data_IF_419198483283
#
_entry.id   IF_419198483283
#
_cell.length_a   1.000
_cell.length_b   1.000
_cell.length_c   1.000
_cell.angle_alpha   90.00
_cell.angle_beta   90.00
_cell.angle_gamma   90.00
#
_symmetry.space_group_name_H-M   'P 1'
#
loop_
_entity.id
_entity.type
_entity.pdbx_description
1 polymer ?
#
# COMPACT_ATOMS: atom_id res chain seq x y z
N UNK A 1 -26.10 30.75 -26.34
CA UNK A 1 -24.72 31.25 -25.94
C UNK A 1 -24.38 30.19 -24.85
N UNK A 2 -23.44 29.48 -25.17
CA UNK A 2 -23.31 28.58 -24.30
C UNK A 2 -22.00 28.62 -23.37
N UNK A 3 -22.46 28.78 -22.11
CA UNK A 3 -21.41 29.24 -20.95
C UNK A 3 -20.23 28.60 -20.90
N UNK A 4 -19.32 28.42 -21.28
CA UNK A 4 -17.89 27.88 -21.06
C UNK A 4 -17.27 27.72 -20.05
N UNK A 5 -17.51 27.12 -18.95
CA UNK A 5 -16.76 27.02 -17.47
C UNK A 5 -15.84 26.57 -17.62
N UNK A 6 -14.54 27.72 -17.84
CA UNK A 6 -13.55 27.23 -18.15
C UNK A 6 -12.96 26.98 -16.20
N UNK A 7 -12.74 25.78 -16.37
CA UNK A 7 -12.07 24.81 -15.19
C UNK A 7 -10.87 25.11 -14.81
N UNK A 8 -10.50 26.03 -14.00
CA UNK A 8 -9.01 26.70 -13.58
C UNK A 8 -8.29 26.03 -12.13
N UNK A 9 -7.76 24.71 -12.81
CA UNK A 9 -7.04 23.79 -12.14
C UNK A 9 -5.60 24.35 -11.03
N UNK A 10 -5.89 24.45 -9.99
CA UNK A 10 -4.46 25.07 -9.31
C UNK A 10 -4.28 23.97 -7.99
N UNK A 11 -3.23 23.32 -8.18
CA UNK A 11 -2.00 22.27 -7.46
C UNK A 11 -1.80 22.91 -5.98
N UNK A 12 -2.17 22.57 -4.83
CA UNK A 12 -1.59 22.95 -3.24
C UNK A 12 -1.52 21.90 -2.65
N UNK A 13 -0.25 22.40 -1.62
CA UNK A 13 -0.15 21.38 -0.53
C UNK A 13 -0.70 21.86 0.63
N UNK A 14 -1.01 21.05 1.49
CA UNK A 14 -1.53 21.18 2.36
C UNK A 14 -1.11 20.03 3.51
N UNK A 15 -1.31 19.73 5.38
CA UNK A 15 -0.85 19.05 5.72
C UNK A 15 -2.63 18.72 5.82
N UNK A 16 -2.60 17.33 6.40
CA UNK A 16 -4.21 16.91 6.77
C UNK A 16 -3.81 16.43 8.33
N UNK A 17 -4.49 17.18 9.15
CA UNK A 17 -4.49 17.01 10.44
C UNK A 17 -6.09 17.00 11.36
N UNK A 18 -6.12 15.93 11.65
CA UNK A 18 -7.83 16.18 12.88
C UNK A 18 -8.64 16.50 11.54
N UNK A 19 -8.83 15.45 10.82
CA UNK A 19 -10.34 15.59 9.27
C UNK A 19 -10.07 16.99 8.52
N UNK A 20 -8.97 17.52 9.25
CA UNK A 20 -8.97 18.91 8.46
C UNK A 20 -7.95 19.15 7.22
N UNK A 21 -8.14 19.59 6.41
CA UNK A 21 -6.99 19.77 5.27
C UNK A 21 -6.69 21.52 5.88
N UNK A 22 -5.25 21.39 5.92
CA UNK A 22 -4.58 23.07 6.30
C UNK A 22 -3.61 23.33 5.35
N UNK A 23 -3.80 24.16 4.27
CA UNK A 23 -3.05 24.97 3.16
C UNK A 23 -1.43 24.87 4.08
N UNK A 24 -0.59 24.97 2.89
CA UNK A 24 0.58 25.59 3.38
C UNK A 24 0.49 26.57 2.82
N UNK A 25 -0.15 26.98 1.39
CA UNK A 25 -0.16 28.30 1.09
C UNK A 25 -1.17 28.86 0.55
N UNK A 26 -1.94 30.35 0.95
CA UNK A 26 -2.77 30.99 0.57
C UNK A 26 -3.52 30.34 -0.79
N UNK A 27 -5.19 30.18 -0.38
CA UNK A 27 -5.77 29.63 -1.90
C UNK A 27 -6.12 31.40 -2.41
N UNK A 28 -5.96 31.79 -3.35
CA UNK A 28 -6.09 32.92 -4.37
C UNK A 28 -7.50 32.36 -4.69
N UNK A 29 -8.41 33.38 -4.90
CA UNK A 29 -9.31 32.86 -6.25
C UNK A 29 -10.66 31.72 -5.91
N UNK A 30 -10.67 31.26 -4.35
CA UNK A 30 -11.74 30.96 -3.75
C UNK A 30 -12.89 32.13 -3.06
N UNK A 31 -13.84 31.61 -3.11
CA UNK A 31 -15.23 32.68 -2.26
C UNK A 31 -15.06 32.04 -1.08
N UNK A 32 -15.55 32.39 -0.09
CA UNK A 32 -16.09 32.14 1.20
C UNK A 32 -17.23 31.28 0.95
N UNK A 33 -17.04 30.14 1.60
CA UNK A 33 -18.38 29.21 1.58
C UNK A 33 -18.32 28.42 -0.07
N UNK A 34 -17.44 28.82 -0.74
CA UNK A 34 -17.38 27.97 -2.36
C UNK A 34 -17.22 27.02 -2.16
N UNK A 35 -18.14 25.98 -2.82
CA UNK A 35 -17.75 24.52 -3.06
C UNK A 35 -16.43 24.09 -3.80
N UNK A 36 -15.65 23.23 -3.64
CA UNK A 36 -14.62 22.83 -4.04
C UNK A 36 -14.44 21.32 -4.84
N UNK A 37 -13.51 20.86 -5.51
CA UNK A 37 -13.75 19.79 -6.16
C UNK A 37 -11.55 19.77 -5.78
N UNK A 38 -11.78 18.63 -4.44
CA UNK A 38 -10.16 18.12 -3.80
C UNK A 38 -9.66 17.41 -4.88
N UNK A 39 -8.67 16.62 -4.87
CA UNK A 39 -7.75 15.92 -6.00
C UNK A 39 -6.75 15.73 -4.54
N UNK A 40 -6.46 14.41 -4.17
CA UNK A 40 -5.65 14.19 -2.85
C UNK A 40 -4.85 13.09 -3.66
N UNK A 41 -3.31 13.65 -3.60
CA UNK A 41 -2.21 13.19 -4.67
C UNK A 41 -1.21 12.97 -3.34
N UNK A 42 -1.77 11.95 -2.60
CA UNK A 42 -0.64 11.41 -1.42
C UNK A 42 0.76 11.24 -2.27
N UNK A 43 1.82 10.90 -2.36
CA UNK A 43 3.02 10.09 -2.45
C UNK A 43 2.58 8.65 -2.18
N UNK A 44 2.53 7.46 -3.45
CA UNK A 44 2.11 6.59 -2.16
C UNK A 44 3.19 5.80 -1.07
N UNK A 45 2.56 5.57 0.00
CA UNK A 45 3.19 5.13 1.07
C UNK A 45 4.05 4.19 0.55
N UNK A 46 5.47 4.42 0.74
CA UNK A 46 6.56 3.67 0.33
C UNK A 46 6.49 2.63 0.68
N UNK A 47 6.02 1.31 0.32
CA UNK A 47 6.47 0.06 1.43
C UNK A 47 7.94 -0.24 1.07
N UNK A 48 8.25 -0.27 2.35
CA UNK A 48 9.74 -0.16 2.62
C UNK A 48 9.87 -1.73 2.21
N UNK A 49 10.73 -1.62 1.26
CA UNK A 49 11.81 -3.14 0.64
C UNK A 49 12.67 -3.04 1.64
N UNK A 50 13.22 -4.81 1.11
CA UNK A 50 14.43 -4.43 2.33
C UNK A 50 15.61 -4.24 2.16
N UNK A 51 15.69 -2.92 1.92
CA UNK A 51 16.96 -2.07 1.76
C UNK A 51 16.28 -0.60 2.71
N UNK A 52 15.19 -0.59 3.54
CA UNK A 52 15.65 0.54 4.12
C UNK A 52 14.41 1.33 4.37
N UNK A 53 13.58 2.12 3.41
CA UNK A 53 13.15 3.37 3.46
C UNK A 53 11.65 3.36 3.69
N UNK A 54 11.00 3.96 4.27
CA UNK A 54 10.01 3.74 5.10
C UNK A 54 8.62 4.35 4.41
N UNK A 55 7.93 3.17 4.90
CA UNK A 55 6.38 3.17 4.94
C UNK A 55 5.28 2.58 5.19
N UNK A 56 4.08 3.17 5.40
CA UNK A 56 2.94 2.91 6.56
C UNK A 56 1.92 1.61 6.05
N UNK A 57 2.73 0.43 5.04
CA UNK A 57 2.14 -0.62 4.56
C UNK A 57 2.66 -2.10 4.51
N UNK A 58 2.67 -2.92 5.89
CA UNK A 58 3.30 -4.27 5.96
C UNK A 58 3.00 -5.12 4.71
N UNK A 59 4.41 -5.33 4.62
CA UNK A 59 4.55 -6.25 3.16
C UNK A 59 3.89 -7.06 3.27
N UNK A 60 2.91 -7.67 2.22
CA UNK A 60 2.48 -8.27 1.39
C UNK A 60 2.55 -9.66 1.36
N UNK A 61 3.74 -10.46 2.18
CA UNK A 61 4.05 -11.72 2.91
C UNK A 61 4.44 -11.51 3.77
N UNK A 62 4.25 -10.39 4.71
CA UNK A 62 4.31 -10.11 6.55
C UNK A 62 3.43 -11.67 6.88
N UNK A 63 1.81 -11.64 6.16
CA UNK A 63 1.43 -12.28 6.44
C UNK A 63 1.17 -14.05 6.57
N UNK A 64 2.37 -14.29 5.96
CA UNK A 64 2.55 -15.66 5.31
C UNK A 64 4.44 -15.47 6.76
N UNK A 65 4.89 -14.78 7.18
CA UNK A 65 6.15 -14.77 7.76
C UNK A 65 5.43 -15.51 9.51
N UNK A 66 5.75 -16.71 9.89
CA UNK A 66 5.62 -17.54 10.89
C UNK A 66 7.10 -18.01 10.78
N UNK A 67 7.28 -18.44 12.10
CA UNK A 67 8.02 -19.89 12.53
C UNK A 67 7.24 -20.93 13.14
N UNK A 68 7.72 -22.20 12.48
CA UNK A 68 7.15 -23.12 12.52
C UNK A 68 7.54 -23.65 13.95
N UNK A 69 6.72 -24.85 14.88
CA UNK A 69 7.77 -24.91 15.94
C UNK A 69 8.80 -26.29 15.93
N UNK A 70 9.40 -26.99 16.63
CA UNK A 70 10.72 -27.86 16.09
C UNK A 70 9.76 -29.23 15.75
N UNK A 71 8.29 -29.30 16.94
CA UNK A 71 7.36 -30.39 16.59
C UNK A 71 6.99 -30.79 14.87
N UNK A 72 6.44 -29.48 14.80
CA UNK A 72 6.04 -29.44 13.59
C UNK A 72 7.00 -29.01 12.25
N UNK A 73 8.04 -28.82 12.16
CA UNK A 73 9.40 -28.90 11.50
C UNK A 73 9.53 -30.64 11.36
N UNK A 74 9.55 -31.46 12.30
CA UNK A 74 10.19 -32.73 12.43
C UNK A 74 9.21 -33.29 11.46
N UNK A 75 7.96 -32.83 12.02
CA UNK A 75 6.50 -33.90 11.08
C UNK A 75 6.62 -33.43 9.32
N UNK A 76 7.31 -32.49 9.16
CA UNK A 76 7.54 -32.07 7.99
C UNK A 76 8.52 -32.48 7.18
N UNK A 77 9.43 -32.41 7.55
CA UNK A 77 10.31 -33.58 7.26
C UNK A 77 10.42 -35.13 7.29
N UNK A 78 9.59 -35.88 8.15
CA UNK A 78 9.19 -37.10 7.86
C UNK A 78 8.23 -37.02 6.67
N UNK A 79 7.07 -36.28 6.40
CA UNK A 79 6.10 -36.24 5.05
C UNK A 79 6.91 -36.30 4.01
N UNK A 80 7.75 -35.33 3.96
CA UNK A 80 8.70 -35.52 2.53
C UNK A 80 9.53 -36.09 2.39
N UNK A 81 10.15 -37.01 3.19
CA UNK A 81 11.01 -38.24 3.11
C UNK A 81 10.38 -38.84 2.84
N UNK A 82 8.85 -39.58 3.51
CA UNK A 82 7.93 -40.80 3.12
C UNK A 82 7.32 -40.34 1.54
N UNK A 83 7.18 -39.03 1.06
CA UNK A 83 6.73 -38.55 -0.47
C UNK A 83 8.04 -38.95 -1.15
N UNK A 84 9.36 -38.23 -1.23
CA UNK A 84 9.90 -38.31 -2.21
C UNK A 84 10.74 -39.63 -2.29
N UNK A 85 10.62 -40.99 -1.18
CA UNK A 85 10.87 -42.04 -1.01
C UNK A 85 9.74 -43.01 -2.19
N UNK A 86 8.88 -42.36 -2.63
CA UNK A 86 8.26 -42.70 -3.31
C UNK A 86 7.84 -42.27 -5.01
N UNK A 87 9.02 -42.48 -5.38
CA UNK A 87 9.63 -42.09 -7.10
C UNK A 87 9.69 -43.22 -7.59
N UNK A 88 8.47 -43.90 -8.53
CA UNK A 88 8.75 -45.03 -9.38
C UNK A 88 9.76 -44.64 -10.29
N UNK A 89 10.88 -45.27 -10.14
CA UNK A 89 11.85 -45.21 -11.09
C UNK A 89 11.38 -45.80 -12.27
N UNK A 90 10.21 -46.65 -12.43
CA UNK A 90 9.76 -46.94 -13.99
C UNK A 90 8.65 -45.85 -14.58
N UNK A 91 8.22 -44.56 -13.71
CA UNK A 91 7.25 -43.68 -14.31
C UNK A 91 8.01 -43.08 -14.99
N UNK A 92 9.40 -43.37 -16.06
CA UNK A 92 9.46 -42.27 -17.58
C UNK A 92 8.84 -42.47 -18.82
#
# INVERSE_FOLDING_TARGET
>A
MSDTTMLETQTIEAIYEGGVLRPLQTLSGLSEGGKVKITIAQPARSTTDDNGTAGDRPHPLLKFAGTIDDAEAAELQRIIADEFRKIDYNEW
#
